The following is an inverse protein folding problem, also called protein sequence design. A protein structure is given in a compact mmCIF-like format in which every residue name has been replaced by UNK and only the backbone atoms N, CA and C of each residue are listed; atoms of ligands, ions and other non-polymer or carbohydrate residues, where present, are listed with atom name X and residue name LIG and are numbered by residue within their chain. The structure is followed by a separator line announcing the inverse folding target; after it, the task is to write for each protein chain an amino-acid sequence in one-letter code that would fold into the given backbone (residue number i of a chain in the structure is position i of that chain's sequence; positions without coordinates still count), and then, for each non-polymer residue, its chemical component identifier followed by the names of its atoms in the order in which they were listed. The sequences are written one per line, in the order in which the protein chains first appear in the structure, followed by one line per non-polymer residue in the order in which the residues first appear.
data_IF_722656081082
#
_entry.id   IF_722656081082
#
_cell.length_a   1.000
_cell.length_b   1.000
_cell.length_c   1.000
_cell.angle_alpha   90.00
_cell.angle_beta   90.00
_cell.angle_gamma   90.00
#
_symmetry.space_group_name_H-M   'P 1'
#
loop_
_entity.id
_entity.type
_entity.pdbx_description
1 polymer ?
#
# COMPACT_ATOMS: atom_id res chain seq x y z
N UNK A 1 39.16 12.52 2.52
CA UNK A 1 38.37 12.25 2.48
C UNK A 1 37.64 11.99 3.22
N UNK A 2 37.65 12.28 2.88
CA UNK A 2 37.36 11.62 3.70
C UNK A 2 36.42 11.67 3.56
N UNK A 3 36.21 11.85 3.70
CA UNK A 3 35.58 12.13 4.05
C UNK A 3 34.84 11.82 4.31
N UNK A 4 34.51 12.55 3.87
CA UNK A 4 33.69 11.49 3.68
C UNK A 4 32.78 11.10 4.54
N UNK A 5 33.17 11.19 4.79
CA UNK A 5 32.61 10.51 5.61
C UNK A 5 31.33 10.47 6.29
N UNK A 6 31.66 11.72 7.13
CA UNK A 6 30.35 11.97 7.58
C UNK A 6 29.56 11.97 7.44
N UNK A 7 29.30 12.70 6.03
CA UNK A 7 27.58 12.50 4.99
C UNK A 7 27.65 11.51 5.06
N UNK A 8 28.44 10.56 4.78
CA UNK A 8 27.48 9.37 4.90
C UNK A 8 26.86 8.83 5.56
N UNK A 9 27.18 9.17 6.77
CA UNK A 9 26.93 8.75 7.80
C UNK A 9 24.32 8.98 8.18
N UNK A 10 24.69 10.29 7.59
CA UNK A 10 23.00 10.85 7.61
C UNK A 10 22.94 9.76 6.57
N UNK A 11 23.43 9.34 5.42
CA UNK A 11 22.71 9.33 4.49
C UNK A 11 21.71 7.79 4.71
N UNK A 12 22.54 6.64 5.34
CA UNK A 12 21.86 5.15 5.36
C UNK A 12 20.47 5.62 6.30
N UNK A 13 20.30 6.86 7.01
CA UNK A 13 18.99 6.79 7.70
C UNK A 13 18.26 7.76 6.58
N UNK A 14 18.48 7.60 5.19
CA UNK A 14 17.72 8.56 4.48
C UNK A 14 17.33 8.14 3.51
N UNK A 15 17.79 6.29 3.08
CA UNK A 15 17.89 5.68 1.87
C UNK A 15 16.08 5.28 2.26
N UNK A 16 15.41 6.45 2.13
CA UNK A 16 13.82 6.16 1.91
C UNK A 16 13.68 5.84 0.06
N UNK A 17 14.40 5.89 -0.49
CA UNK A 17 14.41 5.92 -2.12
C UNK A 17 14.09 4.38 -2.31
N UNK A 18 15.31 3.86 -1.41
CA UNK A 18 15.15 2.31 -1.60
C UNK A 18 13.64 1.55 -1.08
N UNK A 19 13.23 1.77 0.33
CA UNK A 19 12.41 1.76 0.65
C UNK A 19 10.99 2.18 -0.16
N UNK A 20 10.91 3.28 -0.62
CA UNK A 20 10.29 3.72 -1.88
C UNK A 20 9.57 2.92 -2.52
N UNK A 21 11.09 2.27 -3.19
CA UNK A 21 11.27 1.86 -5.11
C UNK A 21 10.65 0.00 -4.10
N UNK A 22 11.02 -0.83 -3.07
CA UNK A 22 10.52 -1.99 -2.69
C UNK A 22 9.24 -2.07 -2.89
N UNK A 23 8.74 -0.71 -1.76
CA UNK A 23 7.11 -0.95 -1.65
C UNK A 23 7.04 -0.87 -3.14
N UNK A 24 6.83 -0.18 -3.83
CA UNK A 24 5.80 0.07 -4.97
C UNK A 24 6.56 -0.92 -6.30
N UNK A 25 7.48 -1.77 -6.23
CA UNK A 25 7.29 -3.07 -6.73
C UNK A 25 6.25 -4.54 -6.11
N UNK A 26 6.06 -4.05 -5.15
CA UNK A 26 5.14 -4.87 -4.40
C UNK A 26 3.89 -4.64 -5.57
N UNK A 27 3.64 -3.43 -5.44
CA UNK A 27 2.50 -3.43 -6.48
C UNK A 27 2.42 -3.38 -7.92
N UNK A 28 3.84 -3.58 -8.44
CA UNK A 28 3.55 -3.65 -9.66
C UNK A 28 2.49 -4.47 -10.66
N UNK A 29 2.87 -6.06 -9.67
CA UNK A 29 1.75 -6.81 -10.19
C UNK A 29 0.40 -6.62 -10.64
N UNK A 30 -0.04 -5.53 -10.03
CA UNK A 30 -1.33 -5.53 -9.86
C UNK A 30 -1.83 -4.13 -10.51
N UNK A 31 -0.95 -3.69 -11.05
CA UNK A 31 -1.17 -2.39 -11.89
C UNK A 31 -1.86 -2.80 -13.03
N UNK A 32 -1.77 -3.93 -13.64
CA UNK A 32 -2.74 -4.05 -14.76
C UNK A 32 -4.17 -4.66 -14.84
N UNK A 33 -4.55 -4.47 -13.59
CA UNK A 33 -6.04 -5.18 -12.84
C UNK A 33 -6.59 -3.94 -12.33
N UNK A 34 -5.86 -2.41 -12.20
CA UNK A 34 -6.20 -1.61 -11.49
C UNK A 34 -5.92 -0.58 -12.01
N UNK A 35 -6.74 0.58 -11.84
CA UNK A 35 -6.53 2.15 -12.14
C UNK A 35 -5.33 2.84 -11.23
N UNK A 36 -4.06 3.26 -12.10
CA UNK A 36 -3.32 3.97 -11.40
C UNK A 36 -3.68 5.74 -11.79
N UNK A 37 -4.00 6.10 -10.48
CA UNK A 37 -4.45 7.36 -10.39
C UNK A 37 -3.57 8.42 -9.93
N UNK A 38 -1.97 8.24 -9.17
CA UNK A 38 -1.06 8.68 -9.09
C UNK A 38 0.20 7.64 -9.24
N UNK A 39 1.09 8.58 -9.93
CA UNK A 39 2.57 8.06 -10.07
C UNK A 39 3.62 8.57 -10.41
N UNK A 40 4.01 9.09 -8.78
CA UNK A 40 4.69 9.74 -9.01
C UNK A 40 5.78 10.39 -7.60
N UNK A 41 6.42 11.23 -7.60
CA UNK A 41 7.87 11.37 -6.89
C UNK A 41 6.35 11.20 -5.23
N UNK A 42 5.72 12.17 -4.97
CA UNK A 42 4.27 12.37 -3.69
C UNK A 42 3.71 9.95 -3.96
N UNK A 43 4.14 10.24 -4.64
CA UNK A 43 3.43 8.08 -4.14
C UNK A 43 2.79 7.58 -5.61
N UNK A 44 2.04 6.61 -4.84
CA UNK A 44 1.52 5.40 -6.32
C UNK A 44 0.24 5.53 -5.31
N UNK A 45 -0.81 5.53 -6.46
CA UNK A 45 -2.11 4.62 -5.85
C UNK A 45 -3.03 4.14 -6.72
N UNK A 46 -3.47 3.33 -6.25
CA UNK A 46 -4.01 2.07 -6.99
C UNK A 46 -5.52 2.48 -6.81
N UNK A 47 -6.34 1.80 -8.14
CA UNK A 47 -7.88 1.91 -6.85
C UNK A 47 -9.07 1.25 -8.38
N UNK A 48 -9.92 0.95 -8.12
CA UNK A 48 -10.48 -0.10 -8.57
C UNK A 48 -11.10 0.94 -9.83
N UNK A 49 -10.78 0.02 -10.96
CA UNK A 49 -11.31 0.75 -12.64
C UNK A 49 -12.57 1.14 -12.03
N UNK A 50 -13.87 2.26 -12.68
CA UNK A 50 -14.60 2.75 -12.56
C UNK A 50 -14.93 3.27 -11.12
N UNK A 51 -14.48 3.11 -9.99
CA UNK A 51 -14.50 3.77 -8.55
C UNK A 51 -13.47 4.71 -8.09
N UNK A 52 -12.81 5.29 -9.18
CA UNK A 52 -11.56 6.02 -9.05
C UNK A 52 -12.34 7.46 -7.99
N UNK A 53 -11.51 7.85 -7.26
CA UNK A 53 -12.24 8.68 -6.42
C UNK A 53 -13.13 8.90 -5.42
N UNK A 54 -13.45 7.34 -5.15
CA UNK A 54 -14.65 7.17 -4.48
C UNK A 54 -13.96 6.43 -2.71
N UNK A 55 -14.28 6.79 -2.00
CA UNK A 55 -13.59 6.38 -0.81
C UNK A 55 -13.05 4.58 -0.58
N UNK A 56 -14.75 4.07 -1.39
CA UNK A 56 -14.59 2.57 -1.30
C UNK A 56 -13.53 1.73 -2.67
N UNK A 57 -13.04 3.13 -3.31
CA UNK A 57 -12.53 2.46 -4.30
C UNK A 57 -11.03 2.33 -4.32
N UNK A 58 -10.92 2.98 -3.26
CA UNK A 58 -9.24 3.07 -2.90
C UNK A 58 -8.30 1.24 -2.54
N UNK A 59 -7.46 0.83 -3.22
CA UNK A 59 -6.97 -0.46 -3.24
C UNK A 59 -5.79 -0.29 -2.02
N UNK A 60 -4.80 0.13 -2.65
CA UNK A 60 -3.36 0.12 -2.22
C UNK A 60 -2.72 1.24 -3.00
N UNK A 61 -1.65 1.56 -1.95
CA UNK A 61 -0.64 2.87 -2.24
C UNK A 61 0.31 2.87 -1.39
N UNK A 62 1.25 3.71 -1.91
CA UNK A 62 2.92 3.80 -1.56
C UNK A 62 2.90 5.57 -1.11
N UNK A 63 3.48 5.94 0.08
CA UNK A 63 3.38 7.18 -0.15
C UNK A 63 5.00 7.72 0.96
N UNK A 64 5.74 8.33 0.25
CA UNK A 64 7.12 8.63 0.87
C UNK A 64 6.64 9.46 1.88
N UNK A 65 7.28 9.85 3.28
CA UNK A 65 7.33 10.78 3.91
C UNK A 65 8.48 11.38 4.28
N UNK A 66 8.84 11.89 5.26
CA UNK A 66 9.93 12.54 6.03
C UNK A 66 10.56 11.49 6.91
N UNK A 67 9.67 10.89 7.48
CA UNK A 67 10.39 9.92 8.80
C UNK A 67 9.74 8.38 8.27
N UNK A 68 9.22 8.17 7.59
CA UNK A 68 9.26 6.62 7.03
C UNK A 68 8.51 6.96 5.89
N UNK A 69 8.12 5.66 5.03
CA UNK A 69 7.41 5.74 3.97
C UNK A 69 6.45 4.73 4.17
N UNK A 70 4.74 4.86 4.18
CA UNK A 70 3.77 3.93 4.20
C UNK A 70 3.41 3.38 3.14
N UNK A 71 3.00 2.16 3.39
CA UNK A 71 2.60 1.23 2.47
C UNK A 71 0.64 1.23 3.19
N UNK A 72 -0.01 1.33 2.19
CA UNK A 72 -2.05 1.38 2.42
C UNK A 72 -2.32 -0.04 1.70
N UNK A 73 -3.31 -0.40 2.05
CA UNK A 73 -3.46 -1.84 1.82
C UNK A 73 -5.28 -2.29 2.74
N UNK A 74 -5.73 -1.43 1.43
CA UNK A 74 -7.52 -1.28 2.28
C UNK A 74 -8.00 -3.20 2.50
N UNK A 75 -7.48 -3.56 1.85
CA UNK A 75 -8.31 -5.05 1.54
C UNK A 75 -7.95 -6.00 3.55
N UNK A 76 -6.98 -5.50 3.71
CA UNK A 76 -6.43 -6.10 5.39
C UNK A 76 -7.85 -5.24 5.82
N UNK A 77 -7.75 -3.80 6.09
CA UNK A 77 -8.75 -3.43 6.67
C UNK A 77 -10.52 -4.09 6.65
N UNK A 78 -10.49 -4.36 5.40
CA UNK A 78 -12.01 -5.01 5.15
C UNK A 78 -11.89 -5.87 5.28
N UNK A 79 -10.74 -6.85 5.83
CA UNK A 79 -11.11 -8.74 6.10
C UNK A 79 -10.26 -8.89 7.51
N UNK A 80 -11.49 -9.21 8.14
CA UNK A 80 -10.77 -10.04 9.55
C UNK A 80 -10.03 -10.96 9.23
N UNK A 81 -9.80 -12.07 8.12
CA UNK A 81 -9.13 -13.01 8.41
C UNK A 81 -7.54 -12.55 7.55
N UNK A 82 -7.59 -11.56 6.88
CA UNK A 82 -6.84 -11.15 6.26
C UNK A 82 -5.70 -10.85 8.15
N UNK A 83 -6.80 -9.85 8.41
CA UNK A 83 -6.08 -9.36 9.61
C UNK A 83 -5.60 -10.26 10.68
N UNK A 84 -5.98 -10.96 10.69
CA UNK A 84 -5.98 -12.69 11.54
C UNK A 84 -4.44 -13.03 11.72
N UNK A 85 -4.15 -13.58 10.10
CA UNK A 85 -3.58 -13.97 9.73
C UNK A 85 -2.00 -13.24 9.38
N UNK A 86 -1.87 -11.80 9.87
CA UNK A 86 -0.68 -11.45 9.80
C UNK A 86 0.01 -11.49 10.96
N UNK A 87 1.51 -11.92 10.03
CA UNK A 87 2.18 -11.88 11.28
C UNK A 87 2.90 -10.87 12.55
N UNK A 88 2.93 -10.97 13.68
CA UNK A 88 3.27 -10.35 14.93
C UNK A 88 4.47 -9.13 14.12
N UNK A 89 5.57 -9.16 13.62
CA UNK A 89 6.39 -8.56 13.18
C UNK A 89 5.63 -7.56 11.72
N UNK A 90 4.78 -7.58 11.01
CA UNK A 90 4.47 -7.05 10.57
C UNK A 90 2.95 -6.41 11.01
N UNK A 91 2.53 -6.81 12.25
CA UNK A 91 1.86 -6.12 12.82
C UNK A 91 2.48 -4.64 13.51
N UNK A 92 3.37 -5.19 13.31
CA UNK A 92 3.85 -3.60 14.41
C UNK A 92 4.19 -2.93 13.27
N UNK A 93 4.79 -2.92 12.66
CA UNK A 93 4.58 -2.02 11.54
C UNK A 93 3.37 -0.92 11.41
N UNK A 94 2.19 -1.24 11.87
CA UNK A 94 1.11 -1.00 11.39
C UNK A 94 0.34 0.37 12.43
N UNK A 95 0.31 1.36 11.54
CA UNK A 95 -0.31 2.88 12.35
C UNK A 95 -1.76 2.95 11.78
N UNK A 96 -2.64 2.49 12.63
CA UNK A 96 -4.19 2.71 12.14
C UNK A 96 -4.23 0.72 11.38
N UNK A 97 -5.15 1.36 10.61
CA UNK A 97 -5.73 0.18 9.99
C UNK A 97 -5.26 -0.65 9.01
N UNK A 98 -5.06 0.52 8.23
CA UNK A 98 -4.00 -0.21 6.71
C UNK A 98 -3.09 0.49 6.08
N UNK A 99 -2.54 1.22 7.07
CA UNK A 99 -1.41 1.89 6.55
C UNK A 99 -0.06 1.18 7.42
N UNK A 100 0.69 0.79 7.20
CA UNK A 100 1.88 0.57 7.25
C UNK A 100 3.14 1.04 6.98
N UNK A 101 4.06 1.74 8.03
CA UNK A 101 5.44 2.23 7.90
C UNK A 101 6.69 1.36 7.81
N UNK A 102 7.43 2.00 7.13
CA UNK A 102 8.92 1.32 6.82
C UNK A 102 9.76 2.51 7.10
N UNK A 103 10.93 2.22 7.90
CA UNK A 103 12.63 3.03 7.36
C UNK A 103 13.46 2.43 7.04
N UNK A 104 13.39 0.89 6.41
CA UNK A 104 14.65 0.21 5.86
C UNK A 104 13.51 -0.59 5.32
N UNK A 105 14.65 -1.06 4.43
CA UNK A 105 13.77 -2.30 3.25
C UNK A 105 13.71 -3.70 4.02
N UNK A 106 12.55 -4.36 4.52
CA UNK A 106 12.53 -5.78 5.14
C UNK A 106 12.01 -7.02 4.13
N UNK A 107 12.60 -7.44 3.34
CA UNK A 107 11.99 -8.00 2.66
C UNK A 107 10.78 -9.17 2.82
N UNK A 108 11.60 -10.28 3.94
CA UNK A 108 10.36 -10.77 4.28
C UNK A 108 8.99 -10.44 5.05
N UNK A 109 9.18 -8.84 5.49
CA UNK A 109 7.85 -8.50 5.66
C UNK A 109 7.21 -7.85 4.29
N UNK A 110 7.84 -7.91 3.76
CA UNK A 110 7.57 -7.30 2.03
C UNK A 110 7.15 -8.44 1.34
N UNK A 111 7.62 -9.48 1.03
CA UNK A 111 6.76 -10.37 1.34
C UNK A 111 5.52 -11.12 1.14
N UNK A 112 5.75 -10.90 2.85
CA UNK A 112 4.41 -11.32 3.36
C UNK A 112 3.17 -10.18 3.22
N UNK A 113 3.90 -8.45 2.69
CA UNK A 113 2.58 -7.51 2.04
C UNK A 113 2.49 -8.37 0.98
N UNK A 114 3.01 -8.92 -0.06
CA UNK A 114 2.77 -9.01 -1.45
C UNK A 114 1.63 -10.26 -1.55
N UNK A 115 1.96 -10.90 -0.42
CA UNK A 115 1.03 -12.45 -0.10
C UNK A 115 -0.35 -12.06 0.15
N UNK A 116 -0.67 -10.24 1.22
CA UNK A 116 -1.75 -10.25 0.99
C UNK A 116 -2.20 -9.56 0.50
N UNK A 117 -1.47 -8.94 -0.48
CA UNK A 117 -2.23 -7.91 -1.26
C UNK A 117 -2.80 -8.63 -2.84
N UNK A 118 -2.08 -9.84 -2.82
CA UNK A 118 -2.79 -10.92 -3.81
C UNK A 118 -4.13 -11.71 -3.21
N UNK A 119 -4.13 -11.52 -1.99
CA UNK A 119 -5.28 -12.72 -1.09
C UNK A 119 -6.52 -11.88 -1.06
N UNK A 120 -6.04 -10.73 -1.21
CA UNK A 120 -7.18 -9.98 -0.56
C UNK A 120 -8.08 -9.21 -1.96
N UNK A 121 -7.19 -8.94 -2.98
CA UNK A 121 -7.52 -8.22 -4.10
C UNK A 121 -9.22 -8.52 -4.49
N UNK A 122 -9.17 -9.27 -5.15
CA UNK A 122 -10.33 -9.84 -5.76
C UNK A 122 -11.82 -10.29 -4.74
N UNK A 123 -11.75 -10.45 -3.52
CA UNK A 123 -12.73 -10.25 -2.81
C UNK A 123 -13.32 -8.75 -2.55
N UNK A 124 -12.10 -7.94 -2.01
CA UNK A 124 -12.01 -6.49 -1.61
C UNK A 124 -12.63 -5.67 -3.01
N UNK A 125 -12.40 -6.42 -4.14
CA UNK A 125 -12.80 -5.57 -5.57
C UNK A 125 -14.57 -5.75 -5.45
N UNK A 126 -14.61 -7.25 -5.16
CA UNK A 126 -16.05 -7.61 -5.11
C UNK A 126 -17.24 -6.88 -3.94
N UNK A 127 -16.89 -6.67 -3.35
CA UNK A 127 -17.36 -6.05 -2.02
C UNK A 127 -17.27 -4.71 -1.99
N UNK A 128 -16.29 -4.00 -2.98
CA UNK A 128 -16.13 -2.27 -2.87
C UNK A 128 -17.26 -2.26 -4.61
N UNK A 129 -17.73 -2.96 -5.13
CA UNK A 129 -18.03 -2.82 -6.40
C UNK A 129 -19.78 -3.00 -5.86
N UNK A 130 -19.72 -4.26 -5.01
CA UNK A 130 -21.60 -4.66 -4.26
C UNK A 130 -21.67 -3.07 -3.52
N UNK A 131 -20.96 -2.65 -2.34
CA UNK A 131 -21.24 -1.65 -2.20
C UNK A 131 -21.33 0.08 -3.01
N UNK A 132 -20.63 0.07 -3.91
CA UNK A 132 -21.05 0.83 -4.85
C UNK A 132 -22.53 0.92 -5.41
N UNK A 133 -22.54 -0.52 -5.71
CA UNK A 133 -23.93 -0.70 -6.50
C UNK A 133 -25.21 -0.20 -5.46
N UNK A 134 -24.91 -0.50 -3.82
CA UNK A 134 -25.91 0.15 -2.82
C UNK A 134 -26.36 1.21 -2.31
N UNK A 135 -24.83 1.86 -2.97
CA UNK A 135 -24.86 3.74 -2.93
C UNK A 135 -25.44 4.65 -3.70
N UNK A 136 -25.72 3.53 -4.97
CA UNK A 136 -25.72 5.09 -6.23
C UNK A 136 -27.36 3.63 -7.03
N UNK A 137 -27.77 2.94 -6.45
CA UNK A 137 -28.72 2.60 -7.17
C UNK A 137 -29.91 3.21 -7.93
N UNK A 138 -30.38 4.33 -6.49
CA UNK A 138 -31.52 4.86 -7.25
C UNK A 138 -31.14 5.54 -8.77
N UNK A 139 -29.65 6.21 -9.03
CA UNK A 139 -29.78 7.32 -10.42
C UNK A 139 -29.71 6.14 -11.11
N UNK A 140 -29.34 4.89 -11.07
CA UNK A 140 -29.07 4.32 -12.33
C UNK A 140 -30.88 3.69 -13.18
N UNK A 141 -31.60 4.80 -12.69
CA UNK A 141 -32.76 4.65 -12.93
C UNK A 141 -33.08 5.43 -13.93
#
# INVERSE_FOLDING_TARGET
MTTNSPTVRAKPARDFAAVDNRLRQILEPFRSRLAVTRDGPGGLTLEIPGLEGKPWGYVAGVRPGKSYVSFYLMSVYASPELMASMSPELRRRMQGKACFNFTKVDEPLFAELARLTEAGLEPFIEQARQADMERTPARSR
#
